data_IF_773856055937
#
_entry.id   IF_773856055937
#
_cell.length_a   1.000
_cell.length_b   1.000
_cell.length_c   1.000
_cell.angle_alpha   90.00
_cell.angle_beta   90.00
_cell.angle_gamma   90.00
#
_symmetry.space_group_name_H-M   'P 1'
#
loop_
_entity.id
_entity.type
_entity.pdbx_description
1 polymer ?
2 polymer ?
3 non-polymer ?
4 non-polymer ?
5 non-polymer ?
6 non-polymer ?
7 water ?
#
# COMPACT_ATOMS: atom_id res chain seq x y z
N UNK A 1 14.61 0.34 3.17
CA UNK A 1 14.25 1.25 4.24
C UNK A 1 15.51 1.73 4.95
N UNK A 2 15.68 3.04 5.05
CA UNK A 2 16.80 3.66 5.75
C UNK A 2 16.32 4.20 7.11
N UNK A 3 17.02 3.83 8.17
CA UNK A 3 16.74 4.32 9.52
C UNK A 3 15.46 3.84 10.18
N UNK A 4 15.01 2.65 9.79
CA UNK A 4 13.84 2.02 10.38
C UNK A 4 14.29 0.88 11.27
N UNK A 5 13.41 -0.11 11.47
CA UNK A 5 13.77 -1.26 12.27
C UNK A 5 13.20 -2.49 11.59
N UNK A 6 13.61 -3.67 12.06
CA UNK A 6 13.08 -4.92 11.52
C UNK A 6 11.61 -4.96 11.93
N UNK A 7 10.72 -5.31 10.98
CA UNK A 7 9.29 -5.44 11.25
C UNK A 7 9.13 -6.79 11.96
N UNK A 8 8.70 -6.86 13.26
CA UNK A 8 8.54 -8.19 13.90
C UNK A 8 7.72 -9.12 13.00
N UNK A 9 8.19 -10.34 12.81
CA UNK A 9 7.52 -11.33 11.96
C UNK A 9 6.00 -11.39 12.26
N UNK A 10 5.21 -11.15 11.22
CA UNK A 10 3.75 -11.16 11.27
C UNK A 10 3.13 -9.80 11.54
N UNK A 11 3.97 -8.77 11.82
CA UNK A 11 3.44 -7.43 12.10
C UNK A 11 3.15 -6.62 10.84
N UNK A 12 3.59 -7.07 9.65
CA UNK A 12 3.29 -6.42 8.36
C UNK A 12 2.72 -7.57 7.49
N UNK A 13 1.56 -8.22 7.86
CA UNK A 13 1.11 -9.40 7.10
C UNK A 13 0.59 -9.15 5.71
N UNK A 14 0.38 -7.87 5.32
CA UNK A 14 -0.11 -7.47 4.00
C UNK A 14 1.07 -7.22 3.04
N UNK A 15 2.31 -7.21 3.57
CA UNK A 15 3.50 -6.96 2.75
C UNK A 15 3.66 -8.05 1.68
N UNK A 16 3.96 -7.66 0.43
CA UNK A 16 4.15 -8.63 -0.67
C UNK A 16 5.57 -8.44 -1.15
N UNK A 17 6.20 -9.53 -1.53
CA UNK A 17 7.49 -9.53 -2.19
C UNK A 17 7.21 -9.92 -3.64
N UNK A 18 7.64 -9.08 -4.59
CA UNK A 18 7.49 -9.43 -6.01
C UNK A 18 8.83 -9.90 -6.54
N UNK A 19 8.83 -11.01 -7.26
CA UNK A 19 10.01 -11.69 -7.85
C UNK A 19 9.86 -11.87 -9.35
N UNK A 20 10.98 -11.73 -10.08
CA UNK A 20 10.98 -12.01 -11.51
C UNK A 20 12.17 -12.93 -11.74
N UNK A 21 11.91 -14.18 -12.18
CA UNK A 21 12.94 -15.21 -12.35
C UNK A 21 13.59 -15.51 -10.98
N UNK A 22 12.78 -15.43 -9.91
CA UNK A 22 13.24 -15.65 -8.53
C UNK A 22 14.01 -14.49 -7.93
N UNK A 23 14.23 -13.41 -8.69
CA UNK A 23 15.01 -12.28 -8.20
C UNK A 23 14.11 -11.18 -7.68
N UNK A 24 14.49 -10.58 -6.56
CA UNK A 24 13.78 -9.49 -5.90
C UNK A 24 13.54 -8.35 -6.92
N UNK A 25 12.27 -7.99 -7.14
CA UNK A 25 11.93 -6.92 -8.07
C UNK A 25 11.39 -5.68 -7.33
N UNK A 26 10.35 -5.87 -6.46
CA UNK A 26 9.64 -4.76 -5.81
C UNK A 26 8.81 -5.28 -4.64
N UNK A 27 8.16 -4.36 -3.96
CA UNK A 27 7.21 -4.68 -2.90
C UNK A 27 5.80 -4.57 -3.49
N UNK A 28 4.82 -4.85 -2.66
CA UNK A 28 3.41 -4.75 -3.05
C UNK A 28 2.57 -4.82 -1.80
N UNK A 29 1.24 -4.65 -1.95
CA UNK A 29 0.33 -4.70 -0.79
C UNK A 29 -0.83 -5.59 -1.16
N UNK A 30 -1.08 -6.61 -0.34
CA UNK A 30 -2.26 -7.48 -0.50
C UNK A 30 -3.49 -6.70 0.00
N UNK A 31 -4.54 -6.57 -0.82
CA UNK A 31 -5.77 -5.83 -0.42
C UNK A 31 -6.98 -6.77 -0.29
N UNK A 32 -6.85 -8.01 -0.74
CA UNK A 32 -7.83 -9.11 -0.57
C UNK A 32 -7.13 -10.40 -1.00
N UNK A 33 -7.81 -11.56 -1.06
CA UNK A 33 -7.09 -12.81 -1.38
C UNK A 33 -6.56 -12.93 -2.82
N UNK A 34 -7.02 -12.08 -3.75
CA UNK A 34 -6.62 -12.19 -5.17
C UNK A 34 -5.81 -11.01 -5.69
N UNK A 35 -5.98 -9.85 -5.09
CA UNK A 35 -5.42 -8.62 -5.61
C UNK A 35 -4.29 -7.96 -4.76
N UNK A 36 -3.27 -7.48 -5.47
CA UNK A 36 -2.09 -6.83 -4.90
C UNK A 36 -1.98 -5.45 -5.54
N UNK A 37 -1.66 -4.42 -4.74
CA UNK A 37 -1.41 -3.09 -5.29
C UNK A 37 0.13 -2.90 -5.25
N UNK A 38 0.72 -2.42 -6.35
CA UNK A 38 2.17 -2.14 -6.41
C UNK A 38 2.40 -0.85 -7.21
N UNK A 39 3.64 -0.59 -7.68
CA UNK A 39 3.95 0.63 -8.42
C UNK A 39 4.11 0.31 -9.88
N UNK A 40 3.58 1.15 -10.77
CA UNK A 40 3.71 0.91 -12.21
C UNK A 40 5.18 0.89 -12.69
N UNK A 41 6.06 1.76 -12.13
CA UNK A 41 7.45 1.82 -12.59
C UNK A 41 8.20 0.52 -12.38
N UNK A 42 7.76 -0.33 -11.45
CA UNK A 42 8.33 -1.65 -11.17
C UNK A 42 8.39 -2.55 -12.40
N UNK A 43 7.49 -2.28 -13.37
CA UNK A 43 7.36 -3.15 -14.56
C UNK A 43 7.91 -2.56 -15.85
N UNK A 44 8.62 -1.43 -15.76
CA UNK A 44 9.18 -0.73 -16.93
C UNK A 44 10.18 -1.57 -17.73
N UNK A 45 10.93 -2.46 -17.06
CA UNK A 45 11.98 -3.28 -17.72
C UNK A 45 11.67 -4.79 -17.77
N UNK A 46 10.40 -5.17 -17.59
CA UNK A 46 9.99 -6.57 -17.65
C UNK A 46 9.84 -7.05 -19.10
N UNK A 47 10.38 -8.25 -19.38
CA UNK A 47 10.28 -8.97 -20.67
C UNK A 47 9.66 -10.37 -20.41
N UNK A 48 10.03 -11.00 -19.28
CA UNK A 48 9.53 -12.30 -18.84
C UNK A 48 8.30 -12.12 -17.93
N UNK A 49 7.18 -11.72 -18.55
CA UNK A 49 5.90 -11.46 -17.88
C UNK A 49 5.31 -12.70 -17.23
N UNK A 50 5.65 -13.88 -17.77
CA UNK A 50 5.16 -15.16 -17.27
C UNK A 50 5.93 -15.65 -16.05
N UNK A 51 7.01 -14.96 -15.68
CA UNK A 51 7.83 -15.38 -14.52
C UNK A 51 7.72 -14.43 -13.34
N UNK A 52 6.55 -13.76 -13.17
CA UNK A 52 6.31 -12.84 -12.07
C UNK A 52 5.63 -13.63 -11.00
N UNK A 53 6.17 -13.56 -9.77
CA UNK A 53 5.65 -14.30 -8.62
C UNK A 53 5.46 -13.29 -7.51
N UNK A 54 4.36 -13.43 -6.80
CA UNK A 54 4.11 -12.61 -5.61
C UNK A 54 4.26 -13.57 -4.39
N UNK A 55 5.05 -13.18 -3.40
CA UNK A 55 5.22 -14.01 -2.19
C UNK A 55 4.58 -13.25 -1.02
N UNK A 56 3.65 -13.90 -0.32
CA UNK A 56 2.92 -13.40 0.84
C UNK A 56 3.47 -14.14 2.07
N UNK A 57 3.44 -13.50 3.24
CA UNK A 57 3.90 -14.11 4.49
C UNK A 57 5.41 -14.21 4.61
N UNK A 58 6.13 -13.51 3.72
CA UNK A 58 7.61 -13.46 3.78
C UNK A 58 8.08 -12.55 4.93
N UNK A 59 9.26 -12.87 5.51
CA UNK A 59 9.87 -12.06 6.56
C UNK A 59 11.37 -12.05 6.31
N UNK A 60 11.99 -13.24 6.35
CA UNK A 60 13.43 -13.47 6.19
C UNK A 60 13.70 -14.15 4.85
N UNK A 61 14.43 -13.47 3.97
CA UNK A 61 14.78 -14.00 2.63
C UNK A 61 15.81 -15.14 2.64
N UNK A 62 16.59 -15.30 3.70
CA UNK A 62 17.59 -16.39 3.75
C UNK A 62 17.01 -17.72 4.21
N UNK A 63 15.82 -17.74 4.84
CA UNK A 63 15.24 -18.97 5.33
C UNK A 63 13.79 -19.16 4.92
N UNK A 64 13.40 -20.41 4.66
CA UNK A 64 12.01 -20.76 4.42
C UNK A 64 11.46 -21.32 5.74
N UNK A 65 10.45 -20.67 6.35
CA UNK A 65 9.86 -21.17 7.61
C UNK A 65 8.49 -21.84 7.47
N UNK A 66 7.91 -21.88 6.26
CA UNK A 66 6.61 -22.51 6.05
C UNK A 66 5.41 -21.57 6.06
N UNK A 67 5.60 -20.30 6.44
CA UNK A 67 4.54 -19.29 6.42
C UNK A 67 4.41 -18.58 5.04
N UNK A 68 5.44 -18.70 4.18
CA UNK A 68 5.45 -18.05 2.87
C UNK A 68 4.44 -18.74 1.92
N UNK A 69 3.75 -17.95 1.09
CA UNK A 69 2.80 -18.44 0.08
C UNK A 69 3.14 -17.76 -1.23
N UNK A 70 3.34 -18.54 -2.30
CA UNK A 70 3.72 -17.99 -3.61
C UNK A 70 2.59 -18.11 -4.60
N UNK A 71 2.39 -17.06 -5.41
CA UNK A 71 1.35 -17.07 -6.43
C UNK A 71 1.88 -16.47 -7.71
N UNK A 72 1.57 -17.10 -8.86
CA UNK A 72 1.94 -16.52 -10.15
C UNK A 72 1.06 -15.31 -10.34
N UNK A 73 1.62 -14.24 -10.89
CA UNK A 73 0.85 -13.03 -11.20
C UNK A 73 0.22 -13.27 -12.58
N UNK A 74 -1.12 -13.24 -12.66
CA UNK A 74 -1.87 -13.47 -13.90
C UNK A 74 -2.03 -12.20 -14.74
N UNK A 75 -2.15 -11.03 -14.09
CA UNK A 75 -2.35 -9.76 -14.77
C UNK A 75 -1.66 -8.64 -14.02
N UNK A 76 -1.16 -7.66 -14.77
CA UNK A 76 -0.53 -6.45 -14.23
C UNK A 76 -1.26 -5.29 -14.94
N UNK A 77 -2.10 -4.56 -14.20
CA UNK A 77 -2.91 -3.49 -14.76
C UNK A 77 -2.34 -2.14 -14.39
N UNK A 78 -2.07 -1.33 -15.41
CA UNK A 78 -1.45 -0.02 -15.24
C UNK A 78 -2.35 1.03 -15.88
N UNK A 79 -2.50 2.23 -15.26
CA UNK A 79 -3.33 3.27 -15.88
C UNK A 79 -2.74 3.76 -17.19
N UNK A 80 -3.62 4.10 -18.13
CA UNK A 80 -3.26 4.62 -19.46
C UNK A 80 -2.45 5.90 -19.35
N UNK A 81 -2.66 6.67 -18.28
CA UNK A 81 -2.00 7.95 -18.02
C UNK A 81 -0.51 7.80 -17.57
N UNK A 82 -0.11 6.61 -17.09
CA UNK A 82 1.27 6.41 -16.66
C UNK A 82 2.19 6.30 -17.91
N UNK A 83 3.35 6.97 -17.90
CA UNK A 83 4.29 6.93 -19.04
C UNK A 83 5.56 6.25 -18.52
N UNK A 84 5.97 5.09 -19.07
CA UNK A 84 7.21 4.46 -18.55
C UNK A 84 8.39 5.42 -18.51
N UNK A 85 9.18 5.30 -17.44
CA UNK A 85 10.33 6.16 -17.25
C UNK A 85 9.97 7.50 -16.62
N UNK A 86 8.70 7.70 -16.22
CA UNK A 86 8.28 8.95 -15.57
C UNK A 86 7.70 8.63 -14.17
N UNK A 87 7.17 9.67 -13.47
CA UNK A 87 6.71 9.57 -12.08
C UNK A 87 5.21 9.51 -11.86
N UNK A 88 4.40 10.21 -12.70
CA UNK A 88 2.98 10.38 -12.45
C UNK A 88 2.14 9.12 -12.65
N UNK A 89 1.07 8.95 -11.86
CA UNK A 89 0.17 7.78 -11.98
C UNK A 89 0.94 6.46 -11.73
N UNK A 90 1.79 6.44 -10.71
CA UNK A 90 2.64 5.29 -10.43
C UNK A 90 1.94 4.22 -9.58
N UNK A 91 1.07 3.46 -10.24
CA UNK A 91 0.23 2.43 -9.61
C UNK A 91 0.03 1.24 -10.55
N UNK A 92 0.05 0.05 -10.00
CA UNK A 92 -0.18 -1.18 -10.72
C UNK A 92 -1.12 -2.02 -9.90
N UNK A 93 -2.08 -2.66 -10.57
CA UNK A 93 -3.00 -3.59 -9.89
C UNK A 93 -2.72 -4.98 -10.42
N UNK A 94 -2.30 -5.91 -9.51
CA UNK A 94 -1.92 -7.28 -9.87
C UNK A 94 -2.95 -8.29 -9.44
N UNK A 95 -3.32 -9.18 -10.37
CA UNK A 95 -4.27 -10.27 -10.13
C UNK A 95 -3.47 -11.53 -9.95
N UNK A 96 -3.71 -12.24 -8.84
CA UNK A 96 -2.98 -13.49 -8.61
C UNK A 96 -3.75 -14.59 -9.33
N UNK A 97 -3.04 -15.60 -9.87
CA UNK A 97 -3.73 -16.67 -10.60
C UNK A 97 -4.74 -17.40 -9.72
N UNK A 98 -4.38 -17.64 -8.47
CA UNK A 98 -5.23 -18.29 -7.47
C UNK A 98 -5.19 -17.50 -6.18
N UNK A 99 -6.26 -17.55 -5.35
CA UNK A 99 -6.23 -16.82 -4.08
C UNK A 99 -5.19 -17.35 -3.09
N UNK A 100 -4.69 -16.45 -2.26
CA UNK A 100 -3.84 -16.82 -1.13
C UNK A 100 -4.80 -17.21 -0.02
N UNK A 101 -4.31 -18.00 0.93
CA UNK A 101 -5.08 -18.47 2.09
C UNK A 101 -4.68 -17.57 3.25
N UNK A 102 -5.65 -16.84 3.81
CA UNK A 102 -5.32 -15.95 4.92
C UNK A 102 -4.98 -16.77 6.16
N UNK A 103 -3.94 -16.32 6.91
CA UNK A 103 -3.40 -16.95 8.12
C UNK A 103 -2.93 -15.83 9.03
N UNK A 104 -2.38 -16.16 10.21
CA UNK A 104 -1.82 -15.16 11.15
C UNK A 104 -0.74 -14.32 10.46
N UNK A 105 -0.10 -14.86 9.41
CA UNK A 105 0.99 -14.23 8.68
C UNK A 105 0.61 -13.63 7.33
N UNK A 106 -0.63 -13.89 6.83
CA UNK A 106 -1.06 -13.38 5.51
C UNK A 106 -2.44 -12.77 5.71
N UNK A 107 -2.52 -11.44 5.70
CA UNK A 107 -3.76 -10.69 5.95
C UNK A 107 -3.74 -9.47 5.01
N UNK A 108 -4.84 -9.13 4.33
CA UNK A 108 -4.81 -7.94 3.48
C UNK A 108 -4.89 -6.62 4.26
N UNK A 109 -4.42 -5.56 3.64
CA UNK A 109 -4.52 -4.20 4.20
C UNK A 109 -5.86 -3.67 3.63
N UNK A 110 -6.63 -2.87 4.39
CA UNK A 110 -7.90 -2.34 3.91
C UNK A 110 -7.72 -1.29 2.82
N UNK A 111 -8.37 -1.49 1.67
CA UNK A 111 -8.36 -0.49 0.60
C UNK A 111 -9.55 0.42 1.01
N UNK A 112 -9.29 1.67 1.41
CA UNK A 112 -10.38 2.50 1.93
C UNK A 112 -11.27 3.08 0.84
N UNK A 113 -12.40 3.65 1.23
CA UNK A 113 -13.23 4.36 0.27
C UNK A 113 -12.56 5.71 0.11
N UNK A 114 -12.73 6.33 -1.05
CA UNK A 114 -12.08 7.61 -1.41
C UNK A 114 -12.35 8.80 -0.45
N UNK A 115 -13.62 9.07 -0.15
CA UNK A 115 -13.99 10.20 0.70
C UNK A 115 -13.40 10.08 2.10
N UNK A 116 -13.51 8.91 2.71
CA UNK A 116 -12.93 8.61 4.01
C UNK A 116 -11.41 8.79 3.96
N UNK A 117 -10.79 8.35 2.88
CA UNK A 117 -9.33 8.48 2.76
C UNK A 117 -8.94 9.96 2.59
N UNK A 118 -9.69 10.71 1.79
CA UNK A 118 -9.40 12.14 1.57
C UNK A 118 -9.67 13.01 2.78
N UNK A 119 -10.79 12.77 3.48
CA UNK A 119 -11.25 13.59 4.58
C UNK A 119 -10.71 13.16 5.94
N UNK A 120 -10.44 11.86 6.14
CA UNK A 120 -9.97 11.38 7.45
C UNK A 120 -8.50 10.89 7.38
N UNK A 121 -8.25 9.85 6.56
CA UNK A 121 -6.91 9.24 6.50
C UNK A 121 -5.81 10.19 6.08
N UNK A 122 -6.12 11.18 5.22
CA UNK A 122 -5.11 12.15 4.77
C UNK A 122 -4.55 13.03 5.89
N UNK A 123 -5.28 13.12 7.01
CA UNK A 123 -4.90 13.97 8.12
C UNK A 123 -4.27 13.23 9.28
N UNK A 124 -4.13 11.89 9.20
CA UNK A 124 -3.41 11.12 10.21
C UNK A 124 -1.93 11.40 9.84
N UNK A 125 -1.18 12.05 10.74
CA UNK A 125 0.19 12.47 10.43
C UNK A 125 1.15 11.33 10.11
N UNK A 126 1.27 10.35 11.01
CA UNK A 126 2.20 9.25 10.80
C UNK A 126 1.58 8.00 10.21
N UNK A 127 2.35 7.31 9.36
CA UNK A 127 2.01 6.06 8.72
C UNK A 127 3.26 5.21 8.60
N UNK A 128 3.07 3.88 8.38
CA UNK A 128 4.20 2.96 8.26
C UNK A 128 4.50 2.65 6.80
N UNK A 129 5.81 2.63 6.43
CA UNK A 129 6.34 2.25 5.12
C UNK A 129 7.25 1.05 5.37
N UNK A 130 7.20 0.04 4.48
CA UNK A 130 7.94 -1.21 4.70
C UNK A 130 8.51 -1.84 3.43
N UNK A 131 9.51 -2.71 3.58
CA UNK A 131 10.14 -3.36 2.44
C UNK A 131 11.50 -3.98 2.71
N UNK A 132 12.03 -4.70 1.72
CA UNK A 132 13.35 -5.32 1.80
C UNK A 132 14.32 -4.52 0.92
N UNK A 133 14.11 -3.22 0.82
CA UNK A 133 14.97 -2.35 0.02
C UNK A 133 16.27 -2.03 0.71
N UNK A 134 16.99 -1.06 0.14
CA UNK A 134 18.32 -0.62 0.62
C UNK A 134 18.29 -0.11 2.06
N UNK A 135 19.28 -0.56 2.85
CA UNK A 135 19.49 -0.13 4.22
C UNK A 135 20.25 1.19 4.25
N UNK A 136 20.91 1.54 3.13
CA UNK A 136 21.65 2.80 2.91
C UNK A 136 21.61 3.12 1.44
N UNK A 137 21.71 4.41 1.09
CA UNK A 137 21.85 4.77 -0.31
C UNK A 137 23.17 4.10 -0.83
N UNK A 138 23.07 3.37 -1.96
CA UNK A 138 24.16 2.62 -2.62
C UNK A 138 24.71 1.51 -1.70
N UNK A 139 23.82 0.99 -0.85
CA UNK A 139 24.11 -0.05 0.12
C UNK A 139 23.35 -1.34 -0.15
N UNK A 140 23.58 -2.36 0.66
CA UNK A 140 22.91 -3.64 0.50
C UNK A 140 21.41 -3.55 0.89
N UNK A 141 20.61 -4.43 0.33
CA UNK A 141 19.18 -4.50 0.63
C UNK A 141 19.06 -5.37 1.88
N UNK A 142 17.90 -5.28 2.55
CA UNK A 142 17.66 -6.00 3.79
C UNK A 142 17.29 -7.44 3.56
N UNK A 143 17.70 -8.32 4.46
CA UNK A 143 17.34 -9.74 4.40
C UNK A 143 16.05 -10.01 5.19
N UNK A 144 15.73 -9.13 6.14
CA UNK A 144 14.55 -9.15 7.00
C UNK A 144 13.73 -7.91 6.74
N UNK A 145 12.40 -8.12 6.68
CA UNK A 145 11.46 -7.05 6.40
C UNK A 145 11.68 -5.91 7.35
N UNK A 146 11.89 -4.71 6.80
CA UNK A 146 12.09 -3.48 7.57
C UNK A 146 10.84 -2.62 7.54
N UNK A 147 10.66 -1.77 8.55
CA UNK A 147 9.51 -0.87 8.70
C UNK A 147 9.95 0.47 9.26
N UNK A 148 9.33 1.54 8.78
CA UNK A 148 9.64 2.91 9.17
C UNK A 148 8.36 3.69 9.29
N UNK A 149 8.26 4.48 10.34
CA UNK A 149 7.15 5.36 10.62
C UNK A 149 7.51 6.74 10.10
N UNK A 150 6.72 7.27 9.16
CA UNK A 150 6.98 8.56 8.50
C UNK A 150 5.84 9.57 8.61
N UNK A 151 6.13 10.88 8.77
CA UNK A 151 5.03 11.87 8.80
C UNK A 151 4.71 12.42 7.40
N UNK A 152 3.40 12.54 7.08
CA UNK A 152 2.92 13.07 5.79
C UNK A 152 2.98 14.62 5.81
N UNK A 153 3.19 15.25 4.64
CA UNK A 153 3.25 16.70 4.51
C UNK A 153 2.26 17.13 3.45
N UNK A 154 1.75 18.39 3.57
CA UNK A 154 0.92 18.98 2.52
C UNK A 154 1.93 19.26 1.40
N UNK A 155 1.50 19.18 0.13
CA UNK A 155 2.43 19.38 -0.98
C UNK A 155 3.09 20.79 -0.94
N UNK A 156 2.33 21.85 -0.56
CA UNK A 156 2.84 23.21 -0.44
C UNK A 156 4.00 23.24 0.57
N UNK A 157 3.84 22.57 1.73
CA UNK A 157 4.86 22.48 2.77
C UNK A 157 6.08 21.70 2.31
N UNK A 158 5.86 20.62 1.52
CA UNK A 158 6.88 19.74 0.95
C UNK A 158 7.79 20.55 0.00
N UNK A 159 7.15 21.26 -0.97
CA UNK A 159 7.84 22.08 -1.97
C UNK A 159 8.70 23.16 -1.28
N UNK A 160 8.11 23.83 -0.27
CA UNK A 160 8.76 24.87 0.54
C UNK A 160 9.96 24.30 1.30
N UNK A 161 9.80 23.12 1.95
CA UNK A 161 10.84 22.47 2.77
C UNK A 161 11.91 21.71 1.98
N UNK A 162 11.75 21.56 0.66
CA UNK A 162 12.72 20.82 -0.14
C UNK A 162 13.74 21.72 -0.86
N UNK A 163 15.00 21.23 -0.98
CA UNK A 163 16.15 21.89 -1.61
C UNK A 163 15.88 22.25 -3.08
N UNK A 168 14.17 18.43 -11.44
CA UNK A 168 13.29 17.75 -10.48
C UNK A 168 11.84 17.62 -11.00
N UNK A 169 11.21 16.42 -10.88
CA UNK A 169 9.81 16.29 -11.34
C UNK A 169 8.83 17.04 -10.44
N UNK A 170 7.62 17.27 -10.97
CA UNK A 170 6.57 17.96 -10.23
C UNK A 170 5.87 17.00 -9.25
N UNK A 171 5.44 17.53 -8.09
CA UNK A 171 4.66 16.74 -7.13
C UNK A 171 3.22 17.05 -7.50
N UNK A 172 2.56 16.09 -8.16
CA UNK A 172 1.22 16.28 -8.68
C UNK A 172 0.17 15.94 -7.64
N UNK A 173 -1.12 16.06 -8.04
CA UNK A 173 -2.29 15.74 -7.23
C UNK A 173 -2.39 14.21 -7.05
N UNK A 174 -1.60 13.42 -7.80
CA UNK A 174 -1.63 11.95 -7.74
C UNK A 174 -0.51 11.39 -6.89
N UNK A 175 0.07 12.29 -6.09
CA UNK A 175 1.23 12.05 -5.22
C UNK A 175 1.11 12.77 -3.88
N UNK A 176 1.92 12.34 -2.92
CA UNK A 176 2.10 13.06 -1.65
C UNK A 176 3.49 12.81 -1.18
N UNK A 177 3.99 13.72 -0.34
CA UNK A 177 5.31 13.72 0.27
C UNK A 177 5.23 13.18 1.69
N UNK A 178 6.22 12.38 2.12
CA UNK A 178 6.32 11.88 3.49
C UNK A 178 7.74 11.54 3.87
N UNK A 179 8.04 11.74 5.14
CA UNK A 179 9.37 11.42 5.64
C UNK A 179 10.05 12.60 6.30
N UNK A 180 11.37 12.69 6.09
CA UNK A 180 12.22 13.69 6.75
C UNK A 180 13.23 14.30 5.79
N UNK A 181 13.58 15.59 5.98
CA UNK A 181 14.54 16.27 5.11
C UNK A 181 15.98 16.28 5.68
N UNK A 182 16.22 15.56 6.78
CA UNK A 182 17.53 15.56 7.45
C UNK A 182 18.46 14.37 7.05
N UNK A 183 18.06 13.58 6.06
CA UNK A 183 18.81 12.44 5.54
C UNK A 183 18.92 11.20 6.42
N UNK A 184 18.06 11.11 7.45
CA UNK A 184 18.11 10.01 8.42
C UNK A 184 17.15 8.83 8.16
N UNK A 185 15.95 9.11 7.63
CA UNK A 185 14.91 8.11 7.48
C UNK A 185 14.17 8.26 6.15
N UNK A 186 14.02 7.16 5.40
CA UNK A 186 13.31 7.17 4.12
C UNK A 186 13.14 5.75 3.63
N UNK A 187 12.22 5.54 2.69
CA UNK A 187 12.04 4.30 1.94
C UNK A 187 13.00 4.48 0.71
N UNK A 188 13.43 3.40 0.07
CA UNK A 188 14.38 3.49 -1.07
C UNK A 188 13.83 2.85 -2.29
N UNK A 189 14.63 2.82 -3.38
CA UNK A 189 14.22 2.21 -4.64
C UNK A 189 13.80 0.74 -4.50
N UNK A 190 14.47 -0.04 -3.63
CA UNK A 190 14.08 -1.43 -3.45
C UNK A 190 12.77 -1.65 -2.70
N UNK A 191 12.21 -0.56 -2.11
CA UNK A 191 10.96 -0.64 -1.37
C UNK A 191 9.79 -0.28 -2.27
N UNK A 192 10.10 0.15 -3.55
CA UNK A 192 9.13 0.56 -4.58
C UNK A 192 7.97 -0.41 -4.65
N UNK A 193 6.76 0.14 -4.66
CA UNK A 193 5.51 -0.62 -4.73
C UNK A 193 4.96 -1.05 -3.39
N UNK A 194 5.77 -0.94 -2.34
CA UNK A 194 5.44 -1.32 -0.98
C UNK A 194 4.38 -0.42 -0.38
N UNK A 195 3.80 -0.83 0.76
CA UNK A 195 2.72 -0.01 1.34
C UNK A 195 3.16 1.18 2.16
N UNK A 196 2.31 2.21 2.13
CA UNK A 196 2.30 3.33 3.04
C UNK A 196 0.93 3.09 3.75
N UNK A 197 0.96 2.54 4.97
CA UNK A 197 -0.21 2.12 5.73
C UNK A 197 -0.54 3.09 6.89
N UNK A 198 -1.82 3.49 6.97
CA UNK A 198 -2.33 4.47 7.97
C UNK A 198 -3.29 3.82 8.97
N UNK A 199 -3.06 4.05 10.27
CA UNK A 199 -3.93 3.49 11.31
C UNK A 199 -5.07 4.46 11.62
N UNK A 200 -6.29 3.93 11.73
CA UNK A 200 -7.45 4.71 12.13
C UNK A 200 -8.41 3.83 12.86
N UNK A 201 -8.61 4.15 14.14
CA UNK A 201 -9.55 3.51 15.07
C UNK A 201 -9.45 1.96 15.06
N UNK A 202 -8.26 1.44 15.29
CA UNK A 202 -8.01 0.00 15.36
C UNK A 202 -7.83 -0.73 14.04
N UNK A 203 -7.85 -0.02 12.90
CA UNK A 203 -7.71 -0.66 11.58
C UNK A 203 -6.67 0.07 10.73
N UNK A 204 -5.92 -0.71 9.91
CA UNK A 204 -4.90 -0.20 9.01
C UNK A 204 -5.44 -0.14 7.58
N UNK A 205 -5.10 0.94 6.86
CA UNK A 205 -5.58 1.25 5.51
C UNK A 205 -4.45 1.61 4.56
N UNK A 206 -4.63 1.29 3.28
CA UNK A 206 -3.68 1.67 2.24
C UNK A 206 -3.93 3.12 1.80
N UNK A 207 -2.98 3.99 2.10
CA UNK A 207 -3.03 5.39 1.72
C UNK A 207 -1.97 5.75 0.68
N UNK A 208 -0.88 4.99 0.58
CA UNK A 208 0.17 5.34 -0.38
C UNK A 208 0.97 4.15 -0.85
N UNK A 209 1.76 4.34 -1.90
CA UNK A 209 2.66 3.34 -2.54
C UNK A 209 4.03 3.94 -2.63
N UNK A 210 5.09 3.22 -2.18
CA UNK A 210 6.47 3.70 -2.29
C UNK A 210 6.70 3.98 -3.78
N UNK A 211 6.97 5.24 -4.14
CA UNK A 211 7.07 5.61 -5.55
C UNK A 211 8.44 6.11 -6.02
N UNK A 212 8.85 7.30 -5.62
CA UNK A 212 10.10 7.88 -6.12
C UNK A 212 10.64 8.90 -5.14
N UNK A 213 11.85 9.37 -5.44
CA UNK A 213 12.58 10.36 -4.66
C UNK A 213 13.94 10.59 -5.30
N UNK A 214 14.75 11.47 -4.68
CA UNK A 214 16.09 11.84 -5.15
C UNK A 214 17.09 11.16 -4.25
N UNK A 215 17.56 9.98 -4.62
CA UNK A 215 18.52 9.19 -3.84
C UNK A 215 17.99 8.87 -2.45
N UNK A 216 18.27 7.67 -1.91
CA UNK A 216 17.71 7.35 -0.62
C UNK A 216 18.24 8.19 0.55
N UNK A 217 17.28 8.75 1.31
CA UNK A 217 17.48 9.61 2.48
C UNK A 217 18.48 10.72 2.20
N UNK A 218 18.22 11.46 1.11
CA UNK A 218 19.07 12.59 0.72
C UNK A 218 18.62 13.82 1.50
N UNK A 219 19.56 14.56 2.10
CA UNK A 219 19.26 15.79 2.85
C UNK A 219 18.56 16.78 1.92
N UNK A 220 17.51 17.41 2.43
CA UNK A 220 16.71 18.40 1.69
C UNK A 220 15.62 17.80 0.84
N UNK A 221 15.40 16.47 0.98
CA UNK A 221 14.41 15.77 0.16
C UNK A 221 13.58 14.79 0.95
N UNK A 222 12.30 14.63 0.57
CA UNK A 222 11.39 13.66 1.23
C UNK A 222 11.09 12.55 0.23
N UNK A 223 10.49 11.45 0.72
CA UNK A 223 10.04 10.39 -0.16
C UNK A 223 8.73 10.79 -0.82
N UNK A 224 8.50 10.39 -2.07
CA UNK A 224 7.28 10.67 -2.78
C UNK A 224 6.52 9.35 -2.97
N UNK A 225 5.22 9.39 -2.66
CA UNK A 225 4.30 8.27 -2.60
C UNK A 225 3.13 8.51 -3.52
N UNK A 226 2.59 7.43 -4.15
CA UNK A 226 1.41 7.52 -5.01
C UNK A 226 0.19 7.76 -4.08
N UNK A 227 -0.66 8.75 -4.39
CA UNK A 227 -1.84 9.08 -3.60
C UNK A 227 -2.96 8.12 -3.98
N UNK A 228 -2.99 6.98 -3.30
CA UNK A 228 -3.94 5.90 -3.60
C UNK A 228 -5.41 6.38 -3.64
N UNK A 229 -5.79 7.34 -2.78
CA UNK A 229 -7.16 7.88 -2.73
C UNK A 229 -7.71 8.31 -4.13
N UNK A 230 -6.82 8.73 -5.05
CA UNK A 230 -7.19 9.13 -6.42
C UNK A 230 -7.57 7.97 -7.32
N UNK A 231 -7.27 6.71 -6.88
CA UNK A 231 -7.45 5.51 -7.72
C UNK A 231 -8.46 4.51 -7.22
N UNK A 232 -9.14 4.79 -6.11
CA UNK A 232 -10.09 3.88 -5.48
C UNK A 232 -11.14 3.31 -6.46
N UNK A 233 -11.86 4.18 -7.20
CA UNK A 233 -12.89 3.79 -8.19
C UNK A 233 -12.30 3.03 -9.37
N UNK A 234 -11.11 3.45 -9.83
CA UNK A 234 -10.38 2.79 -10.91
C UNK A 234 -10.05 1.35 -10.47
N UNK A 235 -9.51 1.19 -9.25
CA UNK A 235 -9.18 -0.14 -8.69
C UNK A 235 -10.45 -0.96 -8.50
N UNK A 236 -11.50 -0.40 -7.86
CA UNK A 236 -12.74 -1.16 -7.61
C UNK A 236 -13.37 -1.72 -8.86
N UNK A 237 -13.45 -0.92 -9.95
CA UNK A 237 -14.03 -1.36 -11.23
C UNK A 237 -13.21 -2.50 -11.84
N UNK A 238 -11.88 -2.34 -11.88
CA UNK A 238 -10.98 -3.35 -12.42
C UNK A 238 -11.04 -4.64 -11.65
N UNK A 239 -11.22 -4.57 -10.32
CA UNK A 239 -11.32 -5.81 -9.54
C UNK A 239 -12.60 -6.61 -9.84
N UNK A 240 -13.58 -5.98 -10.54
CA UNK A 240 -14.86 -6.61 -10.91
C UNK A 240 -14.84 -7.19 -12.32
N UNK A 241 -13.76 -6.95 -13.05
CA UNK A 241 -13.60 -7.36 -14.44
C UNK A 241 -12.99 -8.73 -14.60
N UNK A 242 -13.24 -9.37 -15.78
CA UNK A 242 -12.64 -10.64 -16.13
C UNK A 242 -11.23 -10.42 -16.62
N UNK A 243 -10.28 -11.37 -16.37
CA UNK A 243 -8.93 -11.19 -16.92
C UNK A 243 -8.92 -11.27 -18.46
N UNK A 244 -7.84 -10.74 -19.07
CA UNK A 244 -7.64 -10.72 -20.53
C UNK A 244 -6.34 -11.45 -20.92
N UNK A 245 -6.23 -12.08 -22.12
CA UNK A 245 -4.95 -12.73 -22.49
C UNK A 245 -3.82 -11.71 -22.47
N UNK A 246 -2.65 -12.16 -22.06
CA UNK A 246 -1.50 -11.27 -21.89
C UNK A 246 -1.48 -10.78 -20.46
N UNK A 247 -0.30 -10.72 -19.87
CA UNK A 247 -0.16 -10.31 -18.48
C UNK A 247 -0.38 -8.82 -18.31
N UNK A 248 0.35 -8.00 -19.07
CA UNK A 248 0.21 -6.56 -18.99
C UNK A 248 -1.08 -6.03 -19.62
N UNK A 249 -1.78 -5.16 -18.87
CA UNK A 249 -3.00 -4.53 -19.36
C UNK A 249 -2.94 -3.05 -19.08
N UNK A 250 -3.11 -2.20 -20.12
CA UNK A 250 -3.21 -0.76 -19.89
C UNK A 250 -4.71 -0.48 -19.84
N UNK A 251 -5.20 0.08 -18.72
CA UNK A 251 -6.62 0.36 -18.51
C UNK A 251 -6.82 1.84 -18.49
N UNK A 252 -7.88 2.37 -19.13
CA UNK A 252 -8.09 3.82 -19.14
C UNK A 252 -8.27 4.41 -17.75
N UNK A 253 -7.66 5.56 -17.55
CA UNK A 253 -7.78 6.31 -16.31
C UNK A 253 -8.21 7.73 -16.73
N UNK A 254 -9.26 8.34 -16.12
CA UNK A 254 -10.07 7.84 -14.98
C UNK A 254 -10.95 6.61 -15.24
N UNK B 1 -23.43 15.77 7.29
CA UNK B 1 -23.08 14.99 8.50
C UNK B 1 -21.72 14.28 8.39
N UNK B 2 -21.49 13.52 7.29
CA UNK B 2 -20.23 12.76 7.12
C UNK B 2 -19.02 13.63 7.16
N UNK B 3 -19.15 14.88 6.70
CA UNK B 3 -18.08 15.88 6.63
C UNK B 3 -17.47 16.21 8.01
N UNK B 4 -18.25 16.06 9.11
CA UNK B 4 -17.77 16.36 10.47
C UNK B 4 -17.45 15.11 11.22
N UNK B 5 -16.14 14.90 11.51
CA UNK B 5 -15.59 13.77 12.26
C UNK B 5 -16.08 12.41 11.70
N UNK B 6 -16.06 12.28 10.36
CA UNK B 6 -16.47 11.06 9.65
C UNK B 6 -17.89 10.57 10.02
N UNK B 7 -18.74 11.53 10.46
CA UNK B 7 -20.12 11.28 10.88
C UNK B 7 -20.23 10.41 12.13
N UNK B 8 -19.13 10.30 12.88
CA UNK B 8 -19.01 9.44 14.05
C UNK B 8 -18.67 7.98 13.71
N UNK B 9 -18.64 7.61 12.40
CA UNK B 9 -18.37 6.26 11.94
C UNK B 9 -16.95 5.80 12.19
N UNK B 10 -16.80 4.54 12.61
CA UNK B 10 -15.47 3.96 12.83
C UNK B 10 -14.78 3.71 11.44
N UNK B 11 -15.58 3.34 10.42
CA UNK B 11 -15.07 3.10 9.08
C UNK B 11 -15.71 4.06 8.06
N UNK B 12 -16.69 3.61 7.28
CA UNK B 12 -17.21 4.45 6.21
C UNK B 12 -18.52 5.13 6.55
N UNK B 13 -18.73 6.32 5.97
CA UNK B 13 -19.91 7.16 6.20
C UNK B 13 -20.64 7.47 4.91
N UNK B 14 -21.97 7.42 4.95
CA UNK B 14 -22.85 7.81 3.85
C UNK B 14 -23.94 8.79 4.37
N UNK B 15 -24.12 9.89 3.66
CA UNK B 15 -25.15 10.89 3.93
C UNK B 15 -26.41 10.54 3.16
N UNK B 16 -27.57 10.80 3.77
CA UNK B 16 -28.85 10.57 3.13
C UNK B 16 -29.66 11.86 3.22
N UNK B 17 -30.76 11.94 2.46
CA UNK B 17 -31.64 13.12 2.45
C UNK B 17 -32.12 13.42 3.89
N UNK B 18 -31.97 14.68 4.27
CA UNK B 18 -32.33 15.13 5.62
C UNK B 18 -31.17 14.98 6.58
N UNK B 19 -31.50 14.72 7.85
CA UNK B 19 -30.50 14.56 8.91
C UNK B 19 -29.91 13.13 8.96
N UNK B 20 -30.41 12.24 8.09
CA UNK B 20 -30.04 10.83 8.03
C UNK B 20 -28.55 10.57 7.64
N UNK B 21 -27.90 9.70 8.43
CA UNK B 21 -26.51 9.26 8.27
C UNK B 21 -26.49 7.72 8.39
N UNK B 22 -25.75 7.05 7.50
CA UNK B 22 -25.56 5.60 7.59
C UNK B 22 -24.03 5.32 7.68
N UNK B 23 -23.62 4.49 8.63
CA UNK B 23 -22.23 4.06 8.73
C UNK B 23 -22.16 2.72 8.05
N UNK B 24 -21.02 2.45 7.38
CA UNK B 24 -20.82 1.17 6.72
C UNK B 24 -19.44 0.66 7.06
N UNK B 25 -19.19 -0.61 6.78
CA UNK B 25 -17.94 -1.30 7.09
C UNK B 25 -17.42 -1.97 5.85
N UNK B 26 -16.09 -2.20 5.85
CA UNK B 26 -15.38 -2.92 4.81
C UNK B 26 -15.87 -4.37 4.80
N UNK B 27 -15.68 -5.10 3.69
CA UNK B 27 -16.01 -6.52 3.64
C UNK B 27 -15.19 -7.24 4.78
N UNK B 28 -15.81 -8.25 5.42
CA UNK B 28 -15.19 -8.96 6.53
C UNK B 28 -15.53 -8.34 7.88
N UNK B 29 -16.41 -7.33 7.86
CA UNK B 29 -16.88 -6.62 9.06
C UNK B 29 -18.39 -6.44 8.97
N UNK B 30 -19.05 -6.29 10.12
CA UNK B 30 -20.49 -5.95 10.16
C UNK B 30 -20.67 -4.77 11.14
N UNK B 31 -21.69 -3.97 10.92
CA UNK B 31 -21.98 -2.81 11.74
C UNK B 31 -22.70 -3.25 13.02
N UNK B 32 -22.24 -2.75 14.19
CA UNK B 32 -22.86 -3.06 15.50
C UNK B 32 -24.14 -2.24 15.64
N UNK B 33 -24.99 -2.57 16.64
CA UNK B 33 -26.29 -1.88 16.83
C UNK B 33 -26.15 -0.43 17.24
N UNK B 34 -24.93 0.00 17.70
CA UNK B 34 -24.68 1.42 18.02
C UNK B 34 -24.70 2.28 16.74
N UNK B 35 -24.68 1.59 15.60
CA UNK B 35 -24.70 2.18 14.27
C UNK B 35 -23.43 2.90 13.87
N UNK B 36 -22.32 2.70 14.62
CA UNK B 36 -21.08 3.41 14.27
C UNK B 36 -19.85 2.48 14.22
N UNK B 37 -19.84 1.42 15.07
CA UNK B 37 -18.74 0.47 15.24
C UNK B 37 -18.84 -0.69 14.27
N UNK B 38 -17.67 -1.24 13.93
CA UNK B 38 -17.49 -2.35 13.01
C UNK B 38 -16.87 -3.53 13.73
N UNK B 39 -17.44 -4.71 13.54
CA UNK B 39 -16.88 -5.89 14.21
C UNK B 39 -16.53 -6.94 13.16
N UNK B 40 -15.38 -7.62 13.27
CA UNK B 40 -15.02 -8.65 12.28
C UNK B 40 -16.07 -9.75 12.19
N UNK B 41 -16.36 -10.24 10.96
CA UNK B 41 -17.29 -11.36 10.74
C UNK B 41 -16.46 -12.59 10.31
N UNK B 42 -15.15 -12.36 10.14
CA UNK B 42 -14.21 -13.37 9.65
C UNK B 42 -13.02 -13.47 10.59
N UNK B 43 -12.22 -14.53 10.42
CA UNK B 43 -11.05 -14.73 11.28
C UNK B 43 -9.91 -13.79 10.94
N UNK B 44 -9.77 -13.37 9.65
CA UNK B 44 -8.67 -12.52 9.26
C UNK B 44 -9.18 -11.24 8.56
N UNK B 45 -9.89 -10.34 9.30
CA UNK B 45 -10.38 -9.11 8.66
C UNK B 45 -9.23 -8.23 8.20
N UNK B 46 -9.42 -7.46 7.12
CA UNK B 46 -8.40 -6.57 6.60
C UNK B 46 -7.97 -5.55 7.69
N UNK B 47 -6.71 -5.15 7.63
CA UNK B 47 -6.14 -4.13 8.47
C UNK B 47 -5.98 -4.42 9.94
N UNK B 48 -6.10 -5.69 10.34
CA UNK B 48 -5.87 -6.10 11.74
C UNK B 48 -4.73 -7.10 11.73
N UNK B 49 -3.84 -6.97 12.71
CA UNK B 49 -2.63 -7.79 12.86
C UNK B 49 -2.90 -8.92 13.84
N UNK B 50 -3.10 -10.16 13.35
CA UNK B 50 -3.48 -11.26 14.25
C UNK B 50 -2.59 -11.47 15.47
N UNK B 51 -1.26 -11.46 15.31
CA UNK B 51 -0.37 -11.70 16.45
C UNK B 51 -0.58 -10.64 17.57
N UNK B 52 -0.89 -9.38 17.23
CA UNK B 52 -1.18 -8.32 18.22
C UNK B 52 -2.61 -8.42 18.75
N UNK B 53 -3.58 -8.76 17.88
CA UNK B 53 -4.99 -8.93 18.25
C UNK B 53 -5.14 -10.07 19.26
N UNK B 54 -4.35 -11.16 19.10
CA UNK B 54 -4.41 -12.34 19.95
C UNK B 54 -3.77 -12.12 21.33
N UNK B 55 -2.74 -11.22 21.42
CA UNK B 55 -2.09 -10.87 22.68
C UNK B 55 -2.44 -9.44 23.14
X LIG C 1 13.44 4.60 -7.69
X LIG C 1 11.36 6.61 -10.17
X LIG C 1 11.75 5.63 -9.29
X LIG C 1 13.48 3.30 -8.52
X LIG C 1 12.19 7.69 -10.46
X LIG C 1 13.39 7.77 -9.77
X LIG C 1 13.79 6.78 -8.90
X LIG C 1 11.81 8.73 -11.47
X LIG C 1 14.55 2.08 -10.36
X LIG C 1 12.12 1.59 -13.25
X LIG C 1 12.37 7.62 -13.75
X LIG C 1 14.36 8.40 -2.33
X LIG C 1 13.35 8.29 -1.46
X LIG C 1 12.31 7.42 -1.77
X LIG C 1 12.30 6.64 -2.99
X LIG C 1 13.40 6.84 -3.88
X LIG C 1 14.44 7.73 -3.51
X LIG C 1 11.32 5.68 -3.36
X LIG C 1 11.41 4.98 -4.52
X LIG C 1 12.47 5.18 -5.39
X LIG C 1 13.45 6.10 -5.09
X LIG C 1 12.52 4.44 -6.58
X LIG C 1 11.30 7.37 -0.87
X LIG C 1 12.98 5.68 -8.65
X LIG C 1 12.59 2.47 -8.38
X LIG C 1 14.53 3.12 -9.34
X LIG C 1 13.58 2.36 -11.49
X LIG C 1 13.02 1.32 -12.22
X LIG C 1 11.79 2.89 -13.57
X LIG C 1 12.36 3.94 -12.85
X LIG C 1 13.24 3.66 -11.80
X LIG C 1 12.07 5.28 -13.21
X LIG C 1 12.96 6.31 -13.31
X LIG C 1 14.16 6.20 -13.09
X LIG C 1 11.32 8.22 -12.82
X LIG C 1 14.43 4.82 -7.32
X LIG C 1 10.38 6.54 -10.66
X LIG C 1 11.06 4.80 -9.08
X LIG C 1 14.06 8.61 -9.93
X LIG C 1 14.75 6.88 -8.40
X LIG C 1 11.04 9.36 -11.02
X LIG C 1 12.64 9.41 -11.63
X LIG C 1 14.33 1.10 -9.92
X LIG C 1 15.56 1.99 -10.78
X LIG C 1 11.69 0.77 -13.82
X LIG C 1 11.93 7.41 -14.72
X LIG C 1 13.12 8.38 -13.95
X LIG C 1 15.10 9.14 -2.01
X LIG C 1 15.29 7.86 -4.18
X LIG C 1 10.45 5.51 -2.71
X LIG C 1 10.63 4.25 -4.75
X LIG C 1 14.30 6.30 -5.74
X LIG C 1 11.84 3.69 -6.67
X LIG C 1 10.46 6.82 -1.00
X LIG C 1 11.35 7.91 -0.02
X LIG C 1 15.35 3.71 -9.26
X LIG C 1 13.28 0.29 -11.99
X LIG C 1 11.11 3.09 -14.40
X LIG C 1 13.64 4.48 -11.23
X LIG C 1 11.09 5.44 -13.44
X LIG C 1 10.50 7.53 -12.69
X LIG C 1 10.87 9.06 -13.35
X LIG D 1 11.46 -16.69 4.44
X LIG E 1 -0.81 -19.98 -8.66
X LIG E 1 -1.38 -20.70 -7.52
X LIG E 1 -1.41 -20.54 -9.88
X LIG E 1 -1.16 -18.56 -8.62
X LIG E 1 0.65 -20.13 -8.58
X LIG F 1 13.10 -9.78 -17.38
X LIG F 1 11.65 -9.77 -17.38
X LIG F 1 13.59 -11.15 -17.18
X LIG F 1 13.61 -8.90 -16.31
X LIG F 1 13.61 -9.29 -18.66
X LIG G 1 -12.06 -5.41 -1.62
X LIG G 1 -12.38 -6.04 -0.32
X LIG G 1 -12.68 -6.19 -2.71
X LIG G 1 -12.60 -4.06 -1.65
X LIG G 1 -10.61 -5.35 -1.80
X LIG H 1 4.46 -1.10 -19.15
X LIG H 1 4.32 0.19 -18.56
X LIG H 1 5.82 -1.27 -19.79
X LIG H 1 5.95 -0.42 -20.94
X LIG H 1 6.02 -2.72 -20.20
X LIG H 1 7.40 -3.07 -20.18
#
# INVERSE_FOLDING_TARGET
IVGGKVCPKGECPWQVLLLVNGAQLCGGTLINTIWVVSAAHCFDKIKNWRNLIAVLGEHDLSEHDGDEQSRRVAQVIIPSTYVPGTTNHDIALLRLHQPVVLTDHVVPLCLPERTFSERTLAFVRFSLVSGWGQLLDRGATALELMVLNVPRLMTQDCLQQSRKVGDSPNITEYMFCAGYSDGSKDSCKGDSGGPHATHYRGTWYLTGIVSWGQGCATVGHFGVYTRVSQYIEWLQKLMRSEPRPGVLLRAPFP
ICVNENGGCEQYCSDHTGTKRSCRCHEGYSLLADGVSCTPTVEYPCGKIPILEKR
4T1 C13 C18 C17 C15 C19 C20 C21 C22 C23 C27 C33 C1 N2 C3 C4 C5 C6 C7 C8 C9 C10 N11 N12 C14 O16 N24 C25 C26 C28 C29 C30 N31 C32 O34 C35 H44 H46 H45 H47 H48 H49 H50 H51 H52 H55 H60 H59 H36 H37 H38 H39 H40 H41 H43 H42 H53 H54 H56 H57 H58 H61 H62
CA CA
SO4 S O1 O2 O3 O4
SO4 S O1 O2 O3 O4
SO4 S O1 O2 O3 O4
GOL C1 O1 C2 O2 C3 O3
#
